data_IF_633415736277
#
_entry.id   IF_633415736277
#
_cell.length_a   1.000
_cell.length_b   1.000
_cell.length_c   1.000
_cell.angle_alpha   90.00
_cell.angle_beta   90.00
_cell.angle_gamma   90.00
#
_symmetry.space_group_name_H-M   'P 1'
#
loop_
_entity.id
_entity.type
_entity.pdbx_description
1 polymer ?
#
# COMPACT_ATOMS: atom_id res chain seq x y z
N UNK A 1 -26.60 39.47 24.74
CA UNK A 1 -25.44 39.90 24.35
C UNK A 1 -24.45 38.11 23.82
N UNK A 2 -24.71 38.00 22.92
CA UNK A 2 -23.47 38.04 21.79
C UNK A 2 -22.50 37.66 22.39
N UNK A 3 -22.09 35.70 21.67
CA UNK A 3 -21.19 36.07 20.65
C UNK A 3 -21.35 33.88 20.26
N UNK A 4 -22.14 34.00 18.95
CA UNK A 4 -21.55 32.73 18.13
C UNK A 4 -20.36 32.73 17.81
N UNK A 5 -19.44 32.14 18.40
CA UNK A 5 -18.00 32.23 17.97
C UNK A 5 -18.25 30.62 17.50
N UNK A 6 -17.80 31.23 16.01
CA UNK A 6 -17.76 30.90 14.72
C UNK A 6 -15.67 30.30 15.03
N UNK A 7 -15.99 28.78 15.17
CA UNK A 7 -14.93 28.11 15.52
C UNK A 7 -13.81 28.14 13.87
N UNK A 8 -12.69 29.38 14.30
CA UNK A 8 -12.26 29.69 12.75
C UNK A 8 -11.09 28.74 12.52
N UNK A 9 -11.53 28.08 11.27
CA UNK A 9 -10.75 27.32 10.35
C UNK A 9 -9.33 27.93 10.29
N UNK A 10 -8.16 26.97 11.19
CA UNK A 10 -6.90 27.76 10.84
C UNK A 10 -6.52 27.50 9.12
N UNK A 11 -5.82 29.22 8.73
CA UNK A 11 -5.94 28.77 7.55
C UNK A 11 -4.48 28.52 7.12
N UNK A 12 -4.23 26.92 6.72
CA UNK A 12 -2.82 26.33 6.31
C UNK A 12 -2.96 25.22 6.45
N UNK A 13 -3.60 24.49 7.37
CA UNK A 13 -3.35 22.78 6.79
C UNK A 13 -4.35 22.41 5.37
N UNK A 14 -3.47 22.37 4.31
CA UNK A 14 -3.99 21.64 3.37
C UNK A 14 -4.21 20.10 3.85
N UNK A 15 -5.60 19.53 3.24
CA UNK A 15 -5.28 18.10 3.28
C UNK A 15 -4.06 17.17 2.82
N UNK A 16 -3.18 17.64 2.12
CA UNK A 16 -1.97 17.73 1.99
C UNK A 16 -0.97 17.12 3.01
N UNK A 17 -1.01 18.80 3.67
CA UNK A 17 0.03 18.50 4.70
C UNK A 17 -0.44 17.54 5.91
N UNK A 18 -1.45 17.10 6.19
CA UNK A 18 -1.95 15.66 7.45
C UNK A 18 -1.49 14.57 6.70
N UNK A 19 -1.99 14.38 5.56
CA UNK A 19 -1.45 13.07 4.90
C UNK A 19 -0.29 12.60 4.90
N UNK A 20 0.28 13.79 4.05
CA UNK A 20 1.69 13.56 3.83
C UNK A 20 3.47 13.92 4.82
N UNK A 21 2.73 15.16 5.75
CA UNK A 21 3.54 15.86 6.76
C UNK A 21 3.88 15.23 8.26
N UNK A 22 2.63 15.05 8.88
CA UNK A 22 2.38 14.71 10.08
C UNK A 22 2.40 13.29 10.61
N UNK A 23 2.90 12.22 9.80
CA UNK A 23 2.36 10.62 9.80
C UNK A 23 3.73 10.55 9.76
N UNK A 24 4.86 11.28 9.50
CA UNK A 24 6.65 10.61 9.95
C UNK A 24 7.28 10.67 10.88
N UNK A 25 6.63 10.87 12.23
CA UNK A 25 7.38 10.90 13.18
C UNK A 25 7.29 9.29 14.81
N UNK A 26 6.39 8.43 13.93
CA UNK A 26 5.57 7.72 15.12
C UNK A 26 5.87 5.87 14.92
N UNK A 27 7.46 5.83 14.08
CA UNK A 27 7.68 4.62 14.41
C UNK A 27 9.36 4.29 13.65
N UNK A 28 9.75 3.84 14.30
CA UNK A 28 11.19 3.49 14.19
C UNK A 28 11.91 2.56 13.35
N UNK A 29 10.97 2.27 12.09
CA UNK A 29 11.40 1.73 10.97
C UNK A 29 11.24 2.49 9.81
N UNK A 30 11.92 2.79 8.45
CA UNK A 30 12.11 3.50 7.59
C UNK A 30 11.11 3.81 6.77
N UNK A 31 10.42 4.75 6.67
CA UNK A 31 8.88 5.40 5.98
C UNK A 31 9.17 5.10 4.31
N UNK A 32 10.16 5.05 4.38
CA UNK A 32 11.27 4.53 3.09
C UNK A 32 11.11 3.40 2.43
N UNK A 33 11.22 2.20 3.43
CA UNK A 33 11.19 0.95 2.75
C UNK A 33 9.49 0.29 2.82
N UNK A 34 9.08 0.62 3.41
CA UNK A 34 7.13 0.53 3.31
C UNK A 34 7.07 1.23 2.02
N UNK A 35 7.44 2.53 1.71
CA UNK A 35 7.05 3.70 0.49
C UNK A 35 7.75 3.09 -0.78
N UNK A 36 8.76 2.37 -0.22
CA UNK A 36 9.97 1.84 -1.91
C UNK A 36 9.11 0.23 -1.87
N UNK A 37 8.56 -0.39 -1.13
CA UNK A 37 8.02 -1.67 -1.47
C UNK A 37 6.80 -1.30 -2.34
N UNK A 38 5.39 -0.35 -1.65
CA UNK A 38 4.59 -0.03 -2.34
C UNK A 38 4.49 0.43 -3.41
N UNK A 39 5.57 1.07 -3.71
CA UNK A 39 5.62 2.02 -5.09
C UNK A 39 6.59 1.15 -6.06
N UNK A 40 7.04 -0.27 -6.04
CA UNK A 40 7.46 -1.24 -6.31
C UNK A 40 6.42 -1.83 -6.87
N UNK A 41 5.51 -1.86 -6.50
CA UNK A 41 3.97 -2.73 -6.40
C UNK A 41 3.14 -1.87 -8.04
N UNK A 42 3.18 -0.71 -7.39
CA UNK A 42 2.61 0.00 -7.92
C UNK A 42 3.40 0.37 -9.70
N UNK A 43 4.22 0.51 -9.53
CA UNK A 43 5.02 0.64 -10.66
C UNK A 43 4.89 -0.78 -11.37
N UNK A 44 5.04 -1.72 -11.17
CA UNK A 44 4.52 -2.89 -11.76
C UNK A 44 2.75 -3.18 -12.38
N UNK A 45 2.29 -2.71 -11.48
CA UNK A 45 1.04 -2.79 -11.94
C UNK A 45 0.50 -1.60 -13.31
N UNK A 46 0.90 -0.63 -13.23
CA UNK A 46 1.23 0.53 -14.15
C UNK A 46 1.99 -0.19 -15.38
N UNK A 47 2.87 -1.05 -14.90
CA UNK A 47 3.02 -1.45 -16.73
C UNK A 47 2.72 -2.42 -17.30
N UNK A 48 2.11 -3.27 -16.27
CA UNK A 48 0.80 -4.77 -16.76
C UNK A 48 -0.65 -3.65 -17.36
N UNK A 49 -0.95 -2.78 -16.85
CA UNK A 49 -1.99 -1.66 -17.22
C UNK A 49 -1.80 -1.42 -18.99
N UNK A 50 -0.08 -0.93 -19.09
CA UNK A 50 0.32 -0.18 -20.46
C UNK A 50 0.21 -1.61 -21.28
N UNK A 51 0.51 -2.73 -21.06
CA UNK A 51 0.66 -4.27 -21.69
C UNK A 51 -0.92 -4.43 -22.07
N UNK A 52 -1.36 -3.96 -21.22
CA UNK A 52 -2.63 -4.57 -21.62
C UNK A 52 -3.54 -3.34 -22.36
N UNK A 53 -3.09 -2.28 -22.43
CA UNK A 53 -3.86 -1.42 -23.31
C UNK A 53 -3.14 -1.46 -24.81
N UNK A 54 -1.75 -1.70 -25.05
CA UNK A 54 -0.72 -2.11 -25.82
C UNK A 54 -1.26 -3.69 -26.53
N UNK A 55 -1.90 -4.21 -25.93
CA UNK A 55 -2.47 -5.33 -26.64
C UNK A 55 -4.01 -5.61 -27.21
N UNK A 56 -4.48 -4.08 -26.25
CA UNK A 56 -5.75 -4.14 -27.24
C UNK A 56 -5.58 -2.84 -28.52
N UNK A 57 -4.89 -2.44 -28.42
CA UNK A 57 -4.31 -1.96 -29.60
C UNK A 57 -4.13 -2.44 -30.73
N UNK A 58 -2.93 -3.95 -30.45
CA UNK A 58 -2.54 -4.73 -31.32
C UNK A 58 -2.98 -6.05 -30.77
N UNK A 59 -4.14 -6.28 -31.58
CA UNK A 59 -4.14 -7.89 -30.72
C UNK A 59 -3.16 -9.37 -31.20
N UNK A 60 -2.40 -9.16 -30.02
CA UNK A 60 -1.01 -10.36 -30.52
C UNK A 60 -0.15 -10.05 -29.59
N UNK A 61 0.00 -9.22 -28.97
CA UNK A 61 0.96 -8.58 -28.10
C UNK A 61 0.48 -8.77 -26.87
N UNK A 62 1.57 -9.47 -26.21
CA UNK A 62 1.49 -9.61 -24.86
C UNK A 62 0.29 -10.57 -23.98
N UNK A 63 -0.11 -11.44 -24.85
CA UNK A 63 -1.25 -12.35 -24.92
C UNK A 63 -1.43 -12.90 -22.94
N UNK A 64 -0.79 -13.32 -23.18
CA UNK A 64 -0.49 -13.83 -21.58
C UNK A 64 0.63 -12.99 -20.23
N UNK A 65 1.03 -11.70 -20.69
CA UNK A 65 1.82 -10.92 -19.84
C UNK A 65 1.19 -10.41 -18.54
N UNK A 66 0.21 -10.11 -19.40
CA UNK A 66 -0.74 -9.57 -18.19
C UNK A 66 -1.37 -10.33 -16.84
N UNK A 67 -1.79 -11.49 -17.45
CA UNK A 67 -2.12 -12.41 -16.62
C UNK A 67 -0.98 -12.98 -15.92
N UNK A 68 -0.20 -13.53 -16.26
CA UNK A 68 0.88 -14.20 -15.55
C UNK A 68 1.60 -13.30 -14.52
N UNK A 69 1.70 -12.00 -14.53
CA UNK A 69 2.15 -11.37 -13.93
C UNK A 69 1.54 -10.70 -12.76
N UNK A 70 -0.12 -10.45 -13.10
CA UNK A 70 -0.95 -10.30 -11.96
C UNK A 70 -0.85 -11.78 -10.93
N UNK A 71 -0.83 -12.93 -11.72
CA UNK A 71 -0.85 -14.08 -10.89
C UNK A 71 0.07 -14.42 -9.83
N UNK A 72 1.43 -13.49 -10.25
CA UNK A 72 3.45 -13.58 -9.69
C UNK A 72 2.67 -12.59 -8.48
N UNK A 73 2.09 -11.49 -8.74
CA UNK A 73 1.79 -10.34 -7.97
C UNK A 73 0.87 -10.70 -6.63
N UNK A 74 -0.24 -11.25 -7.73
CA UNK A 74 -1.07 -11.72 -5.81
C UNK A 74 -0.11 -13.11 -5.10
N UNK A 75 0.28 -13.78 -5.74
CA UNK A 75 0.96 -15.00 -4.94
C UNK A 75 2.04 -14.04 -4.26
N UNK A 76 2.92 -13.03 -4.46
CA UNK A 76 3.90 -12.34 -3.45
C UNK A 76 3.38 -11.62 -2.39
N UNK A 77 2.00 -11.23 -2.78
CA UNK A 77 0.87 -10.37 -1.71
C UNK A 77 0.24 -11.07 -0.60
N UNK A 78 0.08 -12.51 -0.92
CA UNK A 78 -0.64 -13.16 -0.13
C UNK A 78 0.76 -13.85 0.62
N UNK A 79 2.03 -14.28 0.28
CA UNK A 79 3.15 -14.72 1.67
C UNK A 79 3.42 -13.70 2.02
N UNK A 80 3.48 -12.35 2.25
CA UNK A 80 3.45 -11.26 2.60
C UNK A 80 2.48 -11.01 3.71
N UNK A 81 0.95 -11.61 3.56
CA UNK A 81 0.12 -11.19 4.47
C UNK A 81 -0.31 -12.52 5.08
N UNK A 82 0.54 -13.79 5.00
CA UNK A 82 0.97 -15.01 5.90
C UNK A 82 1.91 -15.11 6.44
N UNK A 83 2.96 -13.72 6.08
CA UNK A 83 4.16 -13.46 7.62
C UNK A 83 3.47 -12.78 8.41
N UNK A 84 2.71 -11.39 8.17
CA UNK A 84 2.23 -10.62 8.98
C UNK A 84 1.68 -11.43 9.80
N UNK A 85 0.39 -12.20 9.57
CA UNK A 85 -0.51 -12.90 10.09
C UNK A 85 0.05 -13.80 11.03
N UNK A 86 1.46 -14.72 10.80
CA UNK A 86 2.41 -15.46 11.59
C UNK A 86 3.58 -14.46 12.62
N UNK A 87 3.55 -13.82 12.14
CA UNK A 87 3.97 -12.45 13.33
C UNK A 87 2.96 -12.23 13.99
N UNK A 88 1.69 -11.56 13.89
CA UNK A 88 0.97 -11.41 14.88
C UNK A 88 0.35 -12.45 16.04
N UNK A 89 0.30 -13.72 15.23
CA UNK A 89 0.26 -14.75 16.43
C UNK A 89 1.45 -15.36 16.90
N UNK A 90 2.13 -14.86 16.61
CA UNK A 90 4.03 -15.42 17.57
C UNK A 90 3.96 -13.95 18.69
N UNK A 91 3.61 -12.78 18.16
CA UNK A 91 3.55 -11.24 18.74
C UNK A 91 2.17 -11.72 20.47
N UNK A 92 1.12 -12.17 19.34
CA UNK A 92 -0.46 -12.83 20.61
C UNK A 92 0.10 -13.80 21.64
N UNK A 93 1.36 -14.75 21.81
CA UNK A 93 1.69 -15.82 22.39
C UNK A 93 1.02 -16.96 21.94
N UNK A 94 0.19 -17.00 20.88
CA UNK A 94 -0.82 -18.25 20.76
C UNK A 94 0.12 -19.48 20.49
N UNK A 95 1.88 -19.16 20.60
CA UNK A 95 2.72 -20.36 19.88
C UNK A 95 3.44 -20.62 21.55
N UNK A 96 2.10 -21.06 22.41
CA UNK A 96 2.61 -21.78 23.73
C UNK A 96 2.02 -23.41 23.45
N UNK A 97 2.32 -24.23 22.80
CA UNK A 97 2.11 -25.59 22.43
C UNK A 97 3.53 -26.39 23.48
N UNK A 98 3.53 -26.04 24.93
CA UNK A 98 4.03 -26.72 25.68
C UNK A 98 3.09 -27.80 26.56
N UNK A 99 2.43 -28.31 25.68
CA UNK A 99 1.19 -29.40 26.83
C UNK A 99 1.17 -30.43 25.76
#
# INVERSE_FOLDING_TARGET
>A
MRQTTIDRARPGSTAFDRLFREHPRQVGETYFQHMGASAAFGLRLLRLAGAAFAHALVPGVHKTTVSTAVRGLAQEMGGRAEEAKQSRMRDAGVWDVGL
#
